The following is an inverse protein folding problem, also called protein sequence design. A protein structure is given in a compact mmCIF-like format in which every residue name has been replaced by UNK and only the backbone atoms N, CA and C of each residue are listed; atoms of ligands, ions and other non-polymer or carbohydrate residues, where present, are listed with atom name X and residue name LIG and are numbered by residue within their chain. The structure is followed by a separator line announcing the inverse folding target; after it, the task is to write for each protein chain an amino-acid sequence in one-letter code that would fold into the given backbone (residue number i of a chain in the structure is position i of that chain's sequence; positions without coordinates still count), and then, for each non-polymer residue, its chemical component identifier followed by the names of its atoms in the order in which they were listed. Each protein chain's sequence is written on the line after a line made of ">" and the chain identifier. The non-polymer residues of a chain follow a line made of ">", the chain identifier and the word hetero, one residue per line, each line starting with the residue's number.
data_IF_184561112656
#
_entry.id   IF_184561112656
#
_cell.length_a   1.000
_cell.length_b   1.000
_cell.length_c   1.000
_cell.angle_alpha   90.00
_cell.angle_beta   90.00
_cell.angle_gamma   90.00
#
_symmetry.space_group_name_H-M   'P 1'
#
loop_
_entity.id
_entity.type
_entity.pdbx_description
1 polymer ?
#
# COMPACT_ATOMS: atom_id res chain seq x y z
N UNK A 1 14.88 -14.85 20.85
CA UNK A 1 13.97 -13.49 20.49
C UNK A 1 13.43 -13.04 21.95
N UNK A 2 13.32 -11.85 22.32
CA UNK A 2 13.56 -10.78 23.54
C UNK A 2 11.89 -10.43 23.38
N UNK A 3 11.11 -10.17 24.85
CA UNK A 3 10.10 -9.31 24.48
C UNK A 3 9.83 -8.13 23.78
N UNK A 4 11.46 -7.28 23.94
CA UNK A 4 11.50 -5.59 22.65
C UNK A 4 11.58 -6.28 21.50
N UNK A 5 12.30 -7.55 20.92
CA UNK A 5 12.31 -8.02 19.79
C UNK A 5 11.16 -8.18 18.91
N UNK A 6 10.53 -8.92 19.64
CA UNK A 6 8.78 -9.39 19.49
C UNK A 6 7.95 -8.01 19.09
N UNK A 7 8.00 -7.12 20.37
CA UNK A 7 7.21 -5.72 19.82
C UNK A 7 7.62 -5.20 18.63
N UNK A 8 9.22 -4.70 18.31
CA UNK A 8 9.70 -4.25 17.03
C UNK A 8 9.59 -5.34 15.65
N UNK A 9 9.35 -6.49 15.92
CA UNK A 9 8.75 -7.75 14.87
C UNK A 9 7.21 -7.12 14.62
N UNK A 10 6.36 -7.06 15.48
CA UNK A 10 4.95 -6.67 15.19
C UNK A 10 5.09 -5.50 15.07
N UNK A 11 5.90 -4.24 15.40
CA UNK A 11 5.30 -3.07 14.47
C UNK A 11 6.08 -2.93 13.10
N UNK A 12 7.06 -3.33 12.79
CA UNK A 12 7.66 -4.07 11.43
C UNK A 12 6.57 -4.83 10.47
N UNK A 13 5.78 -5.48 11.04
CA UNK A 13 4.58 -6.26 10.26
C UNK A 13 3.86 -5.09 9.74
N UNK A 14 3.34 -4.37 10.89
CA UNK A 14 2.45 -3.62 11.15
C UNK A 14 2.27 -2.11 9.50
N UNK A 15 3.88 -1.94 9.37
CA UNK A 15 4.17 -1.04 8.88
C UNK A 15 4.04 -1.50 7.35
N UNK A 16 4.90 -3.18 6.95
CA UNK A 16 5.33 -3.35 5.86
C UNK A 16 4.05 -4.14 5.24
N UNK A 17 2.72 -4.54 6.06
CA UNK A 17 1.30 -5.24 6.15
C UNK A 17 0.68 -4.84 6.20
N UNK A 18 -1.03 -5.26 5.43
CA UNK A 18 -1.95 -4.74 5.42
C UNK A 18 -3.01 -5.71 6.41
N UNK A 19 -2.05 -6.81 7.17
CA UNK A 19 -3.03 -7.84 7.84
C UNK A 19 -3.60 -7.17 9.06
N UNK A 20 -4.37 -7.74 9.36
CA UNK A 20 -5.11 -7.07 10.89
C UNK A 20 -4.02 -7.45 12.23
N UNK A 21 -4.32 -6.45 12.78
CA UNK A 21 -3.71 -5.91 14.11
C UNK A 21 -3.39 -7.33 15.18
N UNK A 22 -4.50 -8.12 15.29
CA UNK A 22 -4.84 -8.86 16.12
C UNK A 22 -4.33 -10.51 15.41
N UNK A 23 -4.42 -10.48 14.10
CA UNK A 23 -3.68 -11.56 13.35
C UNK A 23 -2.12 -11.71 13.37
N UNK A 24 -1.36 -10.34 13.41
CA UNK A 24 -0.08 -10.08 13.63
C UNK A 24 0.49 -10.41 14.48
N UNK A 25 -0.01 -9.79 15.85
CA UNK A 25 0.01 -10.12 17.66
C UNK A 25 -0.41 -11.95 17.34
N UNK A 26 -1.39 -12.86 17.42
CA UNK A 26 -1.36 -13.84 17.36
C UNK A 26 -0.23 -14.22 16.71
N UNK A 27 0.14 -14.22 15.07
CA UNK A 27 1.18 -14.95 14.61
C UNK A 27 2.58 -14.72 15.50
N UNK A 28 2.96 -13.76 15.45
CA UNK A 28 4.46 -13.36 16.58
C UNK A 28 4.18 -13.77 17.99
N UNK A 29 3.22 -13.86 18.60
CA UNK A 29 3.06 -14.76 19.72
C UNK A 29 3.22 -16.52 20.14
N UNK A 30 2.60 -17.00 18.86
CA UNK A 30 2.55 -18.90 18.43
C UNK A 30 4.02 -18.94 18.39
N UNK A 31 4.53 -18.13 16.97
CA UNK A 31 6.00 -18.28 17.30
C UNK A 31 6.89 -18.26 18.00
N UNK A 32 6.56 -17.44 19.47
CA UNK A 32 7.19 -17.37 20.59
C UNK A 32 6.80 -17.55 21.72
N UNK A 33 6.25 -18.90 22.08
CA UNK A 33 4.95 -19.25 23.36
C UNK A 33 5.84 -18.63 24.73
N UNK A 34 6.82 -18.59 24.36
CA UNK A 34 7.50 -18.70 25.81
C UNK A 34 7.72 -17.37 26.69
N UNK A 35 7.37 -16.58 25.43
CA UNK A 35 7.78 -15.09 25.69
C UNK A 35 6.33 -14.04 25.24
N UNK A 36 5.61 -14.58 24.50
CA UNK A 36 4.16 -14.70 23.74
C UNK A 36 3.05 -14.32 25.06
N UNK A 37 3.17 -15.11 26.41
CA UNK A 37 2.92 -15.77 27.32
C UNK A 37 2.67 -14.24 27.95
N UNK A 38 3.68 -13.40 28.17
CA UNK A 38 3.59 -12.51 28.81
C UNK A 38 3.25 -10.79 28.58
N UNK A 39 2.85 -10.91 26.89
CA UNK A 39 2.32 -9.96 26.25
C UNK A 39 1.29 -9.91 26.08
N UNK A 40 0.77 -8.66 26.14
CA UNK A 40 -1.07 -8.57 26.20
C UNK A 40 -1.56 -7.87 24.88
N UNK A 41 -2.37 -8.28 24.11
CA UNK A 41 -3.14 -7.60 22.46
C UNK A 41 -3.24 -6.29 22.87
N UNK A 42 -3.77 -5.77 23.84
CA UNK A 42 -3.99 -4.08 24.61
C UNK A 42 -3.02 -3.65 24.74
N UNK A 43 -1.87 -3.87 24.74
CA UNK A 43 -0.43 -3.14 25.17
C UNK A 43 0.52 -2.86 23.87
N UNK A 44 0.17 -3.43 22.95
CA UNK A 44 0.43 -3.50 21.53
C UNK A 44 -0.13 -2.77 20.62
N UNK A 45 -1.76 -2.52 20.57
CA UNK A 45 -2.51 -2.67 19.51
C UNK A 45 -2.34 -0.82 19.22
N UNK A 46 -2.88 0.07 19.68
CA UNK A 46 -2.19 1.40 19.82
C UNK A 46 -1.16 1.95 19.00
N UNK A 47 -0.05 1.49 19.54
CA UNK A 47 1.12 1.71 19.04
C UNK A 47 1.34 0.45 16.92
N UNK A 48 1.27 -0.79 17.06
CA UNK A 48 0.80 -0.72 15.85
C UNK A 48 -0.41 -0.13 14.58
N UNK A 49 -1.11 0.60 15.61
CA UNK A 49 -2.19 1.32 14.99
C UNK A 49 -1.43 3.00 14.52
N UNK A 50 -0.58 3.38 15.60
CA UNK A 50 -0.13 4.46 15.15
C UNK A 50 1.00 4.29 13.88
N UNK A 51 2.12 3.10 14.39
CA UNK A 51 3.19 2.79 12.99
C UNK A 51 2.84 2.67 11.60
N UNK A 52 1.41 1.94 11.76
CA UNK A 52 1.01 2.00 10.28
C UNK A 52 0.11 2.99 9.66
N UNK A 53 -0.13 4.13 10.64
CA UNK A 53 -0.51 5.58 9.66
C UNK A 53 0.75 6.30 10.04
N UNK A 54 1.77 6.14 10.53
CA UNK A 54 2.74 7.63 10.42
C UNK A 54 3.80 6.46 9.12
N UNK A 55 4.06 5.00 9.20
CA UNK A 55 4.32 4.72 7.60
C UNK A 55 4.04 4.73 6.23
N UNK A 56 2.07 5.39 6.44
CA UNK A 56 1.94 5.59 4.96
C UNK A 56 2.19 6.25 4.00
N UNK A 57 2.85 6.63 3.30
CA UNK A 57 3.05 7.59 2.45
C UNK A 57 1.93 9.00 2.22
N UNK A 58 2.01 10.36 2.41
CA UNK A 58 1.35 10.89 2.17
C UNK A 58 0.10 11.03 1.59
N UNK A 59 -1.15 11.47 1.10
CA UNK A 59 -1.79 11.66 0.67
C UNK A 59 -1.92 12.86 -0.24
N UNK A 60 -1.11 12.46 -1.51
CA UNK A 60 -1.68 13.65 -2.19
C UNK A 60 -2.11 14.41 -2.70
N UNK A 61 -1.98 15.96 -2.41
CA UNK A 61 -3.25 17.07 -2.33
C UNK A 61 -3.48 16.93 -3.67
N UNK A 62 -2.56 16.92 -5.06
CA UNK A 62 -3.01 17.33 -6.45
C UNK A 62 -2.28 16.26 -7.36
N UNK A 63 -2.95 16.14 -8.03
CA UNK A 63 -2.53 14.52 -9.24
C UNK A 63 -1.21 14.93 -9.82
N UNK A 64 -0.25 15.92 -9.60
CA UNK A 64 0.84 16.39 -10.43
C UNK A 64 1.49 15.56 -9.15
N UNK A 65 1.31 15.65 -7.93
CA UNK A 65 1.96 15.27 -6.65
C UNK A 65 1.91 13.79 -6.23
N UNK A 66 0.65 13.24 -7.55
CA UNK A 66 0.62 11.73 -7.50
C UNK A 66 1.52 11.31 -8.21
N UNK A 67 1.59 11.92 -9.71
CA UNK A 67 1.88 11.39 -10.72
C UNK A 67 3.82 11.72 -10.24
N UNK A 68 4.13 12.28 -9.58
CA UNK A 68 5.44 12.45 -8.98
C UNK A 68 6.18 11.14 -8.06
N UNK A 69 4.93 10.67 -7.09
CA UNK A 69 4.89 9.45 -6.30
C UNK A 69 5.14 8.38 -6.50
N UNK A 70 3.96 8.31 -7.81
CA UNK A 70 3.87 6.78 -8.71
C UNK A 70 5.29 6.25 -9.20
N UNK A 71 6.20 6.77 -9.89
CA UNK A 71 7.26 5.71 -10.16
C UNK A 71 8.40 5.21 -8.99
N UNK A 72 8.17 5.79 -8.09
CA UNK A 72 8.91 5.20 -7.03
C UNK A 72 7.89 4.47 -6.03
N UNK A 73 6.98 4.10 -6.64
CA UNK A 73 6.61 2.83 -5.55
C UNK A 73 6.09 1.67 -5.97
N UNK A 74 6.82 0.86 -5.30
CA UNK A 74 7.32 -0.66 -5.27
C UNK A 74 5.74 -1.52 -5.66
N UNK A 75 4.58 -0.50 -4.93
CA UNK A 75 3.25 -1.49 -5.03
C UNK A 75 2.53 -1.34 -6.56
N UNK A 76 3.26 -0.14 -7.52
CA UNK A 76 2.21 0.19 -8.46
C UNK A 76 3.48 0.23 -9.61
N UNK A 77 4.06 -0.32 -9.77
CA UNK A 77 5.61 -0.59 -10.39
C UNK A 77 4.69 -0.88 -11.71
N UNK A 78 4.32 -2.31 -11.68
CA UNK A 78 3.68 -3.20 -12.59
C UNK A 78 2.31 -2.63 -13.69
N UNK A 79 1.41 -1.43 -12.21
CA UNK A 79 0.47 -0.85 -12.78
C UNK A 79 0.13 0.62 -13.29
N UNK A 80 1.31 1.65 -13.31
CA UNK A 80 1.67 2.50 -13.36
C UNK A 80 2.47 2.79 -14.83
N UNK A 81 1.82 2.82 -16.15
CA UNK A 81 2.47 2.82 -17.58
C UNK A 81 2.72 4.55 -17.58
N UNK A 82 2.76 5.71 -17.08
CA UNK A 82 3.52 7.13 -17.29
C UNK A 82 2.08 7.71 -16.91
N UNK A 83 2.12 9.03 -16.83
CA UNK A 83 1.61 10.18 -17.10
C UNK A 83 1.96 11.21 -18.63
N UNK A 84 0.45 11.95 -18.65
CA UNK A 84 0.51 12.60 -19.60
C UNK A 84 -0.01 14.03 -19.47
N UNK A 85 0.84 15.29 -19.82
CA UNK A 85 -0.01 16.40 -19.28
C UNK A 85 -0.23 17.39 -20.52
N UNK A 86 -1.47 17.57 -20.26
CA UNK A 86 -1.88 18.28 -21.71
C UNK A 86 -1.27 19.71 -21.81
N UNK A 87 -1.54 20.41 -22.93
CA UNK A 87 -1.47 21.44 -23.24
C UNK A 87 -2.18 22.41 -22.29
N UNK A 88 -3.13 22.71 -21.76
CA UNK A 88 -3.80 23.32 -20.95
C UNK A 88 -3.53 23.02 -19.60
N UNK A 89 -2.32 21.97 -19.26
CA UNK A 89 -2.22 22.16 -17.95
C UNK A 89 -2.12 20.83 -16.71
N UNK A 90 -3.13 20.12 -17.89
CA UNK A 90 -3.86 19.07 -17.02
C UNK A 90 -3.26 17.64 -17.24
N UNK A 91 -2.97 16.92 -15.87
CA UNK A 91 -1.97 16.04 -15.72
C UNK A 91 -3.11 14.29 -16.04
N UNK A 92 -3.18 13.73 -16.83
CA UNK A 92 -3.43 12.38 -17.26
C UNK A 92 -2.16 11.21 -16.18
N UNK A 93 -2.95 10.03 -15.25
CA UNK A 93 -2.12 8.90 -15.04
C UNK A 93 -2.92 7.68 -15.53
N UNK A 94 -1.79 7.04 -16.22
CA UNK A 94 -2.32 6.06 -16.98
C UNK A 94 -1.76 4.83 -15.84
N UNK A 95 -3.00 3.96 -15.52
CA UNK A 95 -2.69 2.86 -14.37
C UNK A 95 -3.37 1.48 -15.12
N UNK A 96 -2.85 0.74 -16.00
CA UNK A 96 -3.16 -0.49 -16.59
C UNK A 96 -2.48 -1.82 -16.39
N UNK A 97 -2.61 -3.14 -16.77
CA UNK A 97 -1.92 -4.10 -16.71
C UNK A 97 -1.22 -4.32 -18.17
N UNK A 98 -0.24 -5.17 -18.38
CA UNK A 98 0.54 -5.22 -19.77
C UNK A 98 -0.80 -5.95 -20.56
N UNK A 99 -1.19 -6.94 -19.29
CA UNK A 99 -2.45 -7.87 -20.73
C UNK A 99 -3.38 -7.05 -21.37
N UNK A 100 -4.22 -5.96 -20.16
CA UNK A 100 -4.90 -4.83 -20.91
C UNK A 100 -4.65 -3.85 -22.36
N UNK A 101 -2.83 -3.18 -21.77
CA UNK A 101 -2.31 -2.86 -23.20
C UNK A 101 -2.30 -3.30 -24.73
N UNK A 102 -1.81 -4.88 -24.25
CA UNK A 102 -1.95 -5.89 -25.50
C UNK A 102 -3.23 -6.00 -26.15
N UNK A 103 -4.11 -6.12 -25.10
CA UNK A 103 -5.47 -5.86 -25.70
C UNK A 103 -5.84 -4.64 -26.63
N UNK A 104 -5.37 -3.73 -25.81
CA UNK A 104 -5.89 -2.65 -26.70
C UNK A 104 -4.79 -1.97 -28.07
N UNK A 105 -3.69 -2.37 -27.86
CA UNK A 105 -2.90 -2.35 -28.77
C UNK A 105 -3.25 -3.04 -30.09
N UNK A 106 -4.44 -4.33 -29.79
CA UNK A 106 -5.31 -5.40 -30.92
C UNK A 106 -6.57 -4.99 -31.72
N UNK A 107 -7.27 -4.17 -30.57
CA UNK A 107 -8.27 -3.87 -30.77
C UNK A 107 -8.80 -2.63 -31.60
N UNK A 108 -9.72 -2.74 -32.81
CA UNK A 108 -10.19 -1.87 -33.77
C UNK A 108 -11.02 -0.89 -33.08
N UNK A 109 -11.95 -1.32 -32.36
CA UNK A 109 -12.85 -0.74 -31.49
C UNK A 109 -12.57 -0.37 -30.07
N UNK A 110 -12.80 0.98 -29.58
CA UNK A 110 -13.12 0.86 -28.09
C UNK A 110 -14.37 1.21 -27.87
N UNK A 111 -15.07 0.84 -26.80
CA UNK A 111 -16.01 1.63 -26.05
C UNK A 111 -15.74 2.21 -24.87
N UNK A 112 -16.47 3.08 -24.59
CA UNK A 112 -15.76 3.69 -23.40
C UNK A 112 -17.35 4.27 -22.78
N UNK A 113 -17.19 4.17 -21.61
CA UNK A 113 -18.61 4.68 -20.31
C UNK A 113 -18.04 5.31 -19.74
N UNK A 114 -18.16 6.90 -20.46
CA UNK A 114 -17.49 7.65 -19.25
C UNK A 114 -18.53 8.09 -18.09
N UNK A 115 -18.88 7.89 -16.96
CA UNK A 115 -19.55 8.34 -15.92
C UNK A 115 -18.82 9.51 -15.50
N UNK A 116 -19.31 10.57 -15.78
CA UNK A 116 -18.52 12.00 -15.44
C UNK A 116 -19.63 12.55 -14.80
N UNK A 117 -19.82 12.58 -13.54
CA UNK A 117 -20.99 13.72 -12.48
C UNK A 117 -19.96 15.50 -12.33
#
# INVERSE_FOLDING_TARGET
>A
MGQYEMKEEMLKLARETCRDPKEIFDSVCRSNPSIGQYLSFPSIRCTMHRERINSRPSVPDTLASLRDMLPNSDMLKDFYKGSIITSCGNTAIILSTNDLIDALSSATEIYVDGTFS
#
